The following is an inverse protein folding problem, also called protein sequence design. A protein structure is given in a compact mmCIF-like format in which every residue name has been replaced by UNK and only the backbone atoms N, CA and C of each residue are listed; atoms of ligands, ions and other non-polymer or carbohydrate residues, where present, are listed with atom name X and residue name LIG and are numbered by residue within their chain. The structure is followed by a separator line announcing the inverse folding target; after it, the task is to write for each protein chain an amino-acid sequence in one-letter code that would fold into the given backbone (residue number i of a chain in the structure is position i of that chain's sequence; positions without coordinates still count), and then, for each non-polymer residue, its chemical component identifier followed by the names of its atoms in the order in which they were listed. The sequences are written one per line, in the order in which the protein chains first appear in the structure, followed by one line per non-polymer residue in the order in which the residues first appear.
data_IF_106532749593
#
_entry.id   IF_106532749593
#
_cell.length_a   1.000
_cell.length_b   1.000
_cell.length_c   1.000
_cell.angle_alpha   90.00
_cell.angle_beta   90.00
_cell.angle_gamma   90.00
#
_symmetry.space_group_name_H-M   'P 1'
#
loop_
_entity.id
_entity.type
_entity.pdbx_description
1 polymer ?
#
# COMPACT_ATOMS: atom_id res chain seq x y z
N UNK A 1 -11.11 10.23 -12.35
CA UNK A 1 -10.84 11.07 -11.55
C UNK A 1 -8.95 11.60 -11.97
N UNK A 2 -8.81 12.19 -12.03
CA UNK A 2 -7.39 12.79 -12.91
C UNK A 2 -6.18 13.07 -11.50
N UNK A 3 -5.06 12.91 -11.48
CA UNK A 3 -4.08 13.28 -10.15
C UNK A 3 -3.57 12.16 -9.09
N UNK A 4 -3.97 11.18 -9.78
CA UNK A 4 -3.17 9.98 -8.63
C UNK A 4 -2.00 9.87 -8.88
N UNK A 5 -0.84 10.53 -9.51
CA UNK A 5 0.30 10.51 -9.62
C UNK A 5 1.03 11.66 -8.62
N UNK A 6 2.24 11.59 -8.06
CA UNK A 6 3.02 12.38 -8.01
C UNK A 6 4.48 12.30 -8.37
N UNK A 7 4.88 13.59 -8.28
CA UNK A 7 6.56 14.01 -8.92
C UNK A 7 6.85 13.56 -10.05
N UNK A 8 8.10 13.28 -10.51
CA UNK A 8 8.29 13.79 -11.68
C UNK A 8 9.63 12.87 -11.83
N UNK A 9 10.83 12.22 -11.89
CA UNK A 9 11.81 11.54 -11.32
C UNK A 9 11.81 10.86 -10.74
N UNK A 10 11.37 10.87 -9.62
CA UNK A 10 10.87 9.89 -8.79
C UNK A 10 8.83 10.07 -8.70
N UNK A 11 8.65 9.11 -9.23
CA UNK A 11 7.07 9.23 -9.59
C UNK A 11 6.36 8.08 -8.43
N UNK A 12 5.14 8.41 -7.97
CA UNK A 12 4.00 7.40 -7.25
C UNK A 12 3.23 7.32 -7.57
N UNK A 13 2.36 6.83 -8.51
CA UNK A 13 1.46 6.13 -8.97
C UNK A 13 0.27 5.53 -7.53
N UNK A 14 -0.82 6.09 -7.38
CA UNK A 14 -1.76 5.07 -5.94
C UNK A 14 -3.10 4.49 -6.98
N UNK A 15 -3.42 3.46 -6.73
CA UNK A 15 -4.97 3.09 -7.06
C UNK A 15 -5.57 2.07 -6.33
N UNK A 16 -6.99 1.78 -6.31
CA UNK A 16 -7.75 0.92 -5.61
C UNK A 16 -8.45 1.54 -4.54
N UNK A 17 -9.74 1.15 -3.89
CA UNK A 17 -10.70 1.53 -3.16
C UNK A 17 -10.73 0.98 -1.90
N UNK A 18 -11.12 1.35 -1.24
CA UNK A 18 -10.96 0.94 0.58
C UNK A 18 -12.36 -0.07 0.83
N UNK A 19 -12.68 -0.08 -0.39
CA UNK A 19 -14.14 -0.95 -0.28
C UNK A 19 -13.77 -2.35 -1.60
N UNK A 20 -12.97 -2.08 -2.23
CA UNK A 20 -12.49 -2.94 -3.61
C UNK A 20 -11.64 -4.11 -2.76
N UNK A 21 -10.89 -4.76 -3.61
CA UNK A 21 -9.76 -6.33 -3.21
C UNK A 21 -9.08 -5.61 -2.46
N UNK A 22 -8.29 -4.39 -3.07
CA UNK A 22 -6.90 -3.82 -2.36
C UNK A 22 -6.54 -2.82 -2.90
N UNK A 23 -5.48 -2.08 -2.52
CA UNK A 23 -5.44 -0.46 -2.61
C UNK A 23 -3.74 -1.15 -2.70
N UNK A 24 -3.25 0.28 -4.01
CA UNK A 24 -1.88 0.01 -3.89
C UNK A 24 -1.07 1.03 -4.41
N UNK A 25 -0.05 0.95 -5.10
CA UNK A 25 0.80 2.15 -5.20
C UNK A 25 2.19 1.47 -6.58
N UNK A 26 2.95 2.42 -7.66
CA UNK A 26 3.28 1.79 -8.34
C UNK A 26 4.65 3.00 -8.19
N UNK A 27 5.93 2.61 -8.06
CA UNK A 27 6.84 3.79 -7.87
C UNK A 27 7.97 4.09 -9.35
N UNK A 28 7.92 4.61 -9.64
CA UNK A 28 8.97 4.51 -11.00
C UNK A 28 10.18 5.45 -10.67
N UNK A 29 11.20 5.10 -11.24
CA UNK A 29 12.24 6.36 -11.17
C UNK A 29 13.64 5.99 -10.27
N UNK A 30 12.98 4.76 -9.11
CA UNK A 30 14.05 4.02 -7.92
C UNK A 30 15.01 3.75 -8.74
N UNK A 31 16.55 4.13 -8.14
CA UNK A 31 17.44 3.41 -9.10
C UNK A 31 17.73 2.12 -8.74
N UNK A 32 18.67 1.32 -9.57
CA UNK A 32 18.91 -0.08 -9.26
C UNK A 32 20.26 -0.45 -7.50
N UNK A 33 19.98 -1.48 -7.13
CA UNK A 33 20.91 -2.19 -6.34
C UNK A 33 20.36 -1.31 -4.77
N UNK A 34 19.13 -0.59 -4.73
CA UNK A 34 18.72 -0.47 -3.49
C UNK A 34 18.44 -1.13 -1.98
N UNK A 35 18.76 -1.44 -1.11
CA UNK A 35 18.22 -2.64 -0.47
C UNK A 35 16.87 -1.86 0.11
N UNK A 36 15.66 -2.80 -0.57
CA UNK A 36 14.52 -2.99 0.25
C UNK A 36 13.81 -3.73 1.30
N UNK A 37 13.82 -3.43 2.13
CA UNK A 37 13.82 -4.65 3.47
C UNK A 37 12.40 -4.67 3.55
N UNK A 38 11.28 -5.67 3.17
CA UNK A 38 9.70 -5.66 3.58
C UNK A 38 9.47 -5.21 5.01
N UNK A 39 10.42 -5.73 5.90
CA UNK A 39 9.65 -5.39 7.75
C UNK A 39 9.91 -3.98 7.51
N UNK A 40 10.69 -3.39 7.29
CA UNK A 40 11.43 -1.66 7.31
C UNK A 40 9.86 -1.43 6.43
N UNK A 41 9.67 -1.66 5.65
CA UNK A 41 8.54 -0.76 5.09
C UNK A 41 7.32 -1.24 5.88
N UNK A 42 6.93 -2.27 6.31
CA UNK A 42 5.73 -2.58 7.15
C UNK A 42 5.71 -2.40 8.25
N UNK A 43 7.36 -1.60 9.01
CA UNK A 43 7.30 -1.27 10.35
C UNK A 43 6.78 0.45 10.73
N UNK A 44 7.16 1.09 8.77
CA UNK A 44 6.42 2.08 8.73
C UNK A 44 5.43 2.43 8.62
N UNK A 45 4.91 1.34 7.98
CA UNK A 45 3.17 1.32 7.81
C UNK A 45 2.76 1.42 9.04
N UNK A 46 2.72 0.65 10.06
CA UNK A 46 2.33 0.06 11.38
C UNK A 46 2.60 1.38 11.88
N UNK A 47 3.06 2.23 12.07
CA UNK A 47 3.08 3.69 12.35
C UNK A 47 2.00 4.74 11.68
N UNK A 48 1.13 4.30 10.61
CA UNK A 48 0.12 5.23 10.36
C UNK A 48 -1.37 4.72 11.30
N UNK A 49 -0.97 3.30 12.00
CA UNK A 49 -2.14 2.71 12.27
C UNK A 49 -2.40 3.90 13.87
N UNK A 50 -4.09 4.37 14.10
CA UNK A 50 -4.06 5.46 14.59
C UNK A 50 -3.88 4.39 16.53
N UNK A 51 -4.02 5.13 17.37
CA UNK A 51 -3.01 5.09 18.26
C UNK A 51 -4.02 3.94 18.91
N UNK A 52 -3.38 2.93 19.89
CA UNK A 52 -4.28 2.15 20.48
C UNK A 52 -5.10 1.86 21.37
N UNK A 53 -5.80 3.60 21.49
CA UNK A 53 -7.15 4.12 22.80
C UNK A 53 -8.61 3.63 22.36
N UNK A 54 -8.73 3.35 23.09
CA UNK A 54 -10.62 2.74 23.21
C UNK A 54 -11.40 3.54 21.89
N UNK A 55 -11.06 4.59 21.01
CA UNK A 55 -11.55 5.27 20.29
C UNK A 55 -11.31 5.17 19.01
N UNK A 56 -10.43 4.10 18.77
CA UNK A 56 -9.80 3.40 17.68
C UNK A 56 -10.87 2.56 16.73
N UNK A 57 -11.05 2.77 15.46
CA UNK A 57 -12.20 1.54 14.70
C UNK A 57 -12.01 0.12 14.98
N UNK A 58 -12.61 -0.75 15.09
CA UNK A 58 -12.51 -2.30 15.90
C UNK A 58 -12.35 -2.97 14.41
N UNK A 59 -11.52 -2.23 13.09
CA UNK A 59 -11.24 -2.81 12.38
C UNK A 59 -9.83 -3.01 12.21
N UNK A 60 -8.97 -3.75 12.68
CA UNK A 60 -7.91 -3.96 12.66
C UNK A 60 -7.87 -5.00 11.55
N UNK A 61 -7.14 -3.83 10.06
CA UNK A 61 -6.72 -4.16 8.94
C UNK A 61 -5.17 -4.33 9.02
N UNK A 62 -4.42 -5.50 9.10
CA UNK A 62 -3.51 -6.04 9.16
C UNK A 62 -3.11 -5.48 7.84
N UNK A 63 -2.22 -3.80 7.77
CA UNK A 63 -2.45 -3.25 6.33
C UNK A 63 -0.67 -3.83 5.82
N UNK A 64 -0.84 -5.33 5.66
CA UNK A 64 -0.13 -6.29 5.15
C UNK A 64 0.63 -6.03 3.85
N UNK A 65 1.61 -5.10 3.23
CA UNK A 65 2.59 -4.65 1.98
C UNK A 65 3.33 -6.01 1.81
N UNK A 66 2.72 -5.77 0.10
CA UNK A 66 3.45 -6.93 -0.83
C UNK A 66 3.77 -6.50 -1.43
N UNK A 67 4.94 -6.71 -2.32
CA UNK A 67 6.01 -6.35 -3.28
C UNK A 67 5.61 -7.40 -4.53
N UNK A 68 5.12 -6.81 -5.50
CA UNK A 68 5.00 -7.42 -6.63
C UNK A 68 5.96 -7.63 -7.66
N UNK A 69 6.98 -6.07 -7.64
CA UNK A 69 7.87 -6.11 -8.62
C UNK A 69 8.86 -5.22 -8.30
N UNK A 70 9.75 -4.95 -9.08
CA UNK A 70 10.77 -3.78 -9.15
C UNK A 70 12.08 -3.68 -7.94
N UNK A 71 11.96 -5.11 -7.57
CA UNK A 71 13.27 -5.80 -6.75
C UNK A 71 13.79 -7.51 -7.02
N UNK A 72 14.78 -7.62 -6.55
CA UNK A 72 14.87 -8.92 -7.12
C UNK A 72 16.36 -9.17 -5.35
N UNK A 73 16.14 -10.54 -5.57
CA UNK A 73 17.35 -11.10 -4.32
C UNK A 73 17.88 -11.81 -5.34
N UNK A 74 19.42 -11.56 -5.21
CA UNK A 74 20.48 -12.84 -6.06
C UNK A 74 20.76 -13.54 -4.77
N UNK A 75 21.24 -14.87 -5.57
CA UNK A 75 22.08 -16.14 -4.64
C UNK A 75 22.52 -15.05 -3.65
N UNK A 76 22.93 -15.77 -2.13
CA UNK A 76 24.03 -15.65 -0.84
C UNK A 76 23.24 -14.04 -0.46
N UNK A 77 22.55 -13.52 -1.14
CA UNK A 77 21.71 -12.43 0.09
C UNK A 77 20.37 -12.25 0.58
N UNK A 78 20.57 -11.95 2.02
CA UNK A 78 19.44 -12.39 2.44
C UNK A 78 17.55 -11.06 2.48
N UNK A 79 17.76 -9.90 1.94
CA UNK A 79 17.44 -8.71 1.15
C UNK A 79 16.82 -8.53 0.07
N UNK A 80 15.86 -8.19 -0.62
CA UNK A 80 15.73 -7.70 -1.91
C UNK A 80 16.72 -6.30 -2.03
N UNK A 81 16.99 -6.13 -2.99
CA UNK A 81 17.24 -4.73 -4.19
C UNK A 81 16.51 -4.63 -5.14
N UNK A 82 16.55 -3.07 -5.19
CA UNK A 82 15.68 -2.76 -6.39
C UNK A 82 16.42 -2.99 -7.77
N UNK A 83 15.83 -3.55 -8.51
CA UNK A 83 16.24 -3.49 -10.32
C UNK A 83 16.46 -2.22 -11.01
N UNK A 84 15.76 -1.22 -10.60
CA UNK A 84 16.05 -0.05 -11.21
C UNK A 84 14.21 0.16 -11.88
N UNK A 85 13.73 -0.87 -12.13
CA UNK A 85 12.38 -1.19 -12.97
C UNK A 85 11.41 -0.87 -11.60
N UNK A 86 9.71 -0.54 -12.23
CA UNK A 86 9.02 0.14 -11.49
C UNK A 86 8.68 -0.98 -10.59
N UNK A 87 8.52 -0.35 -9.15
CA UNK A 87 8.52 -1.12 -8.05
C UNK A 87 7.16 -1.20 -7.51
N UNK A 88 6.51 -1.96 -7.68
CA UNK A 88 4.65 -2.13 -7.17
C UNK A 88 4.23 -2.96 -6.18
N UNK A 89 3.57 -2.01 -5.17
CA UNK A 89 3.25 -2.37 -3.61
C UNK A 89 1.81 -2.29 -3.73
N UNK A 90 0.90 -3.83 -2.74
CA UNK A 90 -0.16 -3.92 -2.90
C UNK A 90 -0.66 -4.07 -1.37
N UNK A 91 -1.90 -3.94 -0.84
CA UNK A 91 -2.26 -3.78 0.21
C UNK A 91 -2.95 -4.72 0.22
N UNK A 92 -3.81 -5.79 0.62
CA UNK A 92 -4.96 -6.48 0.42
C UNK A 92 -6.00 -6.06 1.97
N UNK A 93 -7.39 -5.81 1.25
CA UNK A 93 -8.10 -5.41 2.32
C UNK A 93 -8.60 -6.61 2.61
N UNK A 94 -8.99 -7.09 4.12
CA UNK A 94 -9.23 -7.90 4.52
C UNK A 94 -11.09 -8.14 5.01
N UNK A 95 -11.11 -6.78 5.06
CA UNK A 95 -12.58 -6.49 5.39
C UNK A 95 -13.48 -5.81 4.22
N UNK A 96 -13.59 -5.98 3.39
CA UNK A 96 -14.16 -5.41 2.46
C UNK A 96 -15.57 -5.37 2.36
N UNK A 97 -16.34 -5.49 3.85
CA UNK A 97 -17.89 -5.71 4.25
C UNK A 97 -18.53 -4.50 3.50
N UNK A 98 -18.68 -4.39 2.14
CA UNK A 98 -19.66 -3.28 1.09
C UNK A 98 -20.97 -3.54 1.63
N UNK A 99 -21.63 -4.26 2.56
CA UNK A 99 -23.13 -4.30 3.14
C UNK A 99 -23.07 -3.31 4.27
N UNK A 100 -22.25 -2.79 4.72
CA UNK A 100 -22.42 -2.00 5.90
C UNK A 100 -23.26 -0.54 5.08
N UNK A 101 -22.69 -0.35 3.87
CA UNK A 101 -22.88 0.87 3.10
C UNK A 101 -24.27 0.92 2.35
N UNK A 102 -24.95 -0.44 2.10
CA UNK A 102 -26.21 -0.65 1.20
C UNK A 102 -27.18 0.62 1.46
N UNK A 103 -27.50 0.52 3.18
CA UNK A 103 -28.29 1.63 3.15
C UNK A 103 -28.29 3.21 3.35
N UNK A 104 -26.98 3.20 2.78
CA UNK A 104 -26.39 4.59 2.79
C UNK A 104 -26.56 5.07 1.18
N UNK A 105 -26.10 4.26 0.04
CA UNK A 105 -26.22 4.40 -1.02
C UNK A 105 -26.71 5.50 -2.21
N UNK A 106 -27.90 5.41 -1.77
CA UNK A 106 -28.58 6.87 -2.18
C UNK A 106 -29.10 7.60 -1.58
N UNK A 107 -28.25 8.05 -0.33
CA UNK A 107 -27.58 9.09 0.78
C UNK A 107 -26.33 9.62 0.54
N UNK A 108 -26.50 11.35 -0.11
CA UNK A 108 -25.43 12.08 0.52
C UNK A 108 -25.42 12.46 1.63
N UNK A 109 -24.11 12.41 2.10
CA UNK A 109 -23.24 12.85 2.90
C UNK A 109 -23.71 13.89 3.02
N UNK A 110 -23.43 15.22 4.43
CA UNK A 110 -24.30 16.30 4.26
C UNK A 110 -22.78 17.09 4.33
#
# INVERSE_FOLDING_TARGET
MAGNTFGKAFRVSTWGESHGTGVGAVIDGCPPGIVLDPAVLQAEMDKRKPGQGGASSPRKEPDKLEILSGVFTSDGENLPRTTGTPISLVIYNKDAHSKSYDNLRDIFRP
#
